data_IF_259691605959
#
_entry.id   IF_259691605959
#
_cell.length_a   1.000
_cell.length_b   1.000
_cell.length_c   1.000
_cell.angle_alpha   90.00
_cell.angle_beta   90.00
_cell.angle_gamma   90.00
#
_symmetry.space_group_name_H-M   'P 1'
#
loop_
_entity.id
_entity.type
_entity.pdbx_description
1 polymer ?
#
# COMPACT_ATOMS: atom_id res chain seq x y z
N UNK A 1 1.38 15.07 2.86
CA UNK A 1 2.36 15.13 4.21
C UNK A 1 3.50 13.93 4.01
N UNK A 2 3.97 12.80 3.32
CA UNK A 2 4.80 12.18 3.45
C UNK A 2 6.14 12.37 2.59
N UNK A 3 5.75 12.73 1.44
CA UNK A 3 6.61 13.25 0.53
C UNK A 3 7.22 14.20 0.74
N UNK A 4 6.75 15.53 1.20
CA UNK A 4 7.77 16.47 1.47
C UNK A 4 8.77 16.44 3.08
N UNK A 5 8.20 15.50 3.87
CA UNK A 5 8.91 15.85 5.25
C UNK A 5 9.54 15.03 5.50
N UNK A 6 9.64 13.80 4.84
CA UNK A 6 9.91 12.85 5.28
C UNK A 6 11.27 11.87 4.31
N UNK A 7 10.94 12.25 2.78
CA UNK A 7 12.49 11.67 2.05
C UNK A 7 11.89 10.49 1.20
N UNK A 8 10.30 10.23 1.90
CA UNK A 8 9.39 8.81 1.14
C UNK A 8 9.76 8.86 0.04
N UNK A 9 9.65 7.89 -1.24
CA UNK A 9 10.30 7.98 -2.96
C UNK A 9 8.84 7.59 -3.58
N UNK A 10 7.87 6.76 -2.45
CA UNK A 10 7.10 6.04 -2.85
C UNK A 10 6.24 5.80 -1.95
N UNK A 11 4.89 6.38 -2.01
CA UNK A 11 3.61 6.30 -1.56
C UNK A 11 2.58 4.57 -1.68
N UNK A 12 2.39 4.13 -0.56
CA UNK A 12 1.52 2.89 -0.79
C UNK A 12 0.06 2.93 0.20
N UNK A 13 -0.91 2.54 -0.99
CA UNK A 13 -2.02 1.72 -0.56
C UNK A 13 -2.34 0.72 0.09
N UNK A 14 -2.48 0.12 0.47
CA UNK A 14 -2.78 -1.54 1.13
C UNK A 14 -4.30 -1.91 1.37
N UNK A 15 -4.38 -2.83 0.88
CA UNK A 15 -6.25 -3.44 0.97
C UNK A 15 -6.61 -4.01 2.69
N UNK A 16 -5.30 -3.82 3.26
CA UNK A 16 -5.74 -3.75 4.75
C UNK A 16 -6.53 -2.28 5.25
N UNK A 17 -5.75 -1.36 5.14
CA UNK A 17 -5.87 -0.01 5.29
C UNK A 17 -6.86 0.69 4.33
N UNK A 18 -7.16 0.07 3.50
CA UNK A 18 -8.10 1.06 2.52
C UNK A 18 -9.87 0.51 3.39
N UNK A 19 -9.43 -0.65 3.73
CA UNK A 19 -10.94 -1.24 4.28
C UNK A 19 -10.91 -1.19 5.65
N UNK A 20 -9.86 -0.89 6.53
CA UNK A 20 -9.78 -0.16 8.02
C UNK A 20 -10.60 1.16 7.64
N UNK A 21 -10.33 2.14 6.91
CA UNK A 21 -10.62 3.65 6.40
C UNK A 21 -12.23 3.18 6.63
N UNK A 22 -12.46 2.36 5.69
CA UNK A 22 -13.99 2.51 5.29
C UNK A 22 -14.76 1.57 6.01
N UNK A 23 -14.26 1.30 7.15
CA UNK A 23 -15.02 0.65 8.28
C UNK A 23 -15.42 -1.21 8.12
N UNK A 24 -14.90 -1.73 6.98
CA UNK A 24 -15.11 -2.81 6.02
C UNK A 24 -13.81 -3.66 6.31
N UNK A 25 -13.89 -4.92 5.90
CA UNK A 25 -12.75 -6.12 6.15
C UNK A 25 -11.98 -6.31 4.74
N UNK A 26 -10.73 -6.00 4.50
CA UNK A 26 -9.83 -6.21 3.14
C UNK A 26 -10.97 -7.25 2.37
N UNK A 27 -10.94 -8.28 2.75
CA UNK A 27 -11.82 -9.59 1.84
C UNK A 27 -13.18 -9.13 0.99
N UNK A 28 -13.70 -7.97 1.55
CA UNK A 28 -14.83 -7.62 1.73
C UNK A 28 -14.84 -6.25 0.20
N UNK A 29 -13.48 -5.99 0.01
CA UNK A 29 -13.01 -4.84 -1.02
C UNK A 29 -13.75 -5.06 -2.18
N UNK A 30 -14.31 -4.08 -2.74
CA UNK A 30 -14.48 -4.15 -4.14
C UNK A 30 -13.15 -3.20 -4.93
N UNK A 31 -12.71 -3.84 -6.48
CA UNK A 31 -12.25 -2.82 -7.22
C UNK A 31 -12.37 -0.66 -7.02
N UNK A 32 -13.34 -0.48 -7.25
CA UNK A 32 -13.95 0.48 -7.47
C UNK A 32 -13.36 1.59 -5.72
N UNK A 33 -14.19 0.37 -4.36
CA UNK A 33 -13.69 1.32 -2.96
C UNK A 33 -11.91 1.54 -3.04
N UNK A 34 -11.23 0.28 -3.77
CA UNK A 34 -9.41 0.16 -4.13
C UNK A 34 -9.63 1.59 -4.74
N UNK A 35 -10.00 1.99 -6.02
CA UNK A 35 -9.69 3.00 -6.67
C UNK A 35 -10.23 4.34 -6.37
N UNK A 36 -10.68 4.35 -5.62
CA UNK A 36 -11.56 5.45 -5.53
C UNK A 36 -10.24 6.02 -4.14
N UNK A 37 -9.80 5.45 -2.91
CA UNK A 37 -8.84 5.21 -1.96
C UNK A 37 -7.50 5.97 -2.78
N UNK A 38 -7.11 4.99 -3.93
CA UNK A 38 -6.05 4.98 -4.56
C UNK A 38 -6.34 6.38 -5.68
N UNK A 39 -7.49 6.91 -6.15
CA UNK A 39 -7.22 7.73 -7.40
C UNK A 39 -7.11 9.41 -6.01
N UNK A 40 -7.77 9.26 -5.09
CA UNK A 40 -7.60 10.74 -4.05
C UNK A 40 -6.71 10.74 -3.33
N UNK A 41 -5.34 9.55 -3.39
CA UNK A 41 -3.74 9.78 -3.12
C UNK A 41 -3.30 10.17 -4.11
N UNK A 42 -3.19 9.19 -5.06
CA UNK A 42 -2.24 9.98 -6.51
C UNK A 42 -2.78 10.91 -6.40
N UNK A 43 -4.02 11.65 -6.41
CA UNK A 43 -4.18 13.16 -7.20
C UNK A 43 -3.15 14.19 -5.92
N UNK A 44 -3.22 13.82 -4.75
CA UNK A 44 -2.37 14.50 -3.39
C UNK A 44 -1.27 14.38 -3.33
N UNK A 45 -0.95 13.53 -4.11
CA UNK A 45 0.93 13.55 -4.49
C UNK A 45 1.75 13.76 -5.34
N UNK A 46 2.84 13.70 -5.34
CA UNK A 46 3.54 14.08 -6.46
C UNK A 46 4.78 12.91 -6.64
N UNK A 47 4.83 11.61 -6.03
CA UNK A 47 5.44 10.74 -5.70
C UNK A 47 4.82 9.61 -6.45
N UNK A 48 5.73 8.14 -7.02
CA UNK A 48 4.47 7.62 -7.48
C UNK A 48 3.95 6.72 -6.32
N UNK A 49 2.91 6.15 -6.42
CA UNK A 49 1.33 5.68 -5.88
C UNK A 49 1.80 3.83 -6.67
N UNK A 50 2.56 2.60 -5.47
CA UNK A 50 1.67 1.53 -5.51
C UNK A 50 0.40 1.07 -4.69
N UNK A 51 -0.12 0.49 -5.56
CA UNK A 51 -1.81 -0.01 -4.95
C UNK A 51 -1.36 -1.79 -4.82
N UNK A 52 -2.34 -1.99 -3.32
CA UNK A 52 -2.56 -3.79 -3.49
C UNK A 52 -3.33 -3.63 -4.49
N UNK A 53 -3.35 -4.32 -5.41
CA UNK A 53 -4.51 -5.33 -6.09
C UNK A 53 -4.71 -6.33 -5.59
N UNK A 54 -4.75 -6.98 -4.22
CA UNK A 54 -5.28 -7.85 -3.92
C UNK A 54 -4.77 -9.20 -4.92
N UNK A 55 -6.06 -9.86 -5.06
CA UNK A 55 -5.87 -11.27 -5.87
C UNK A 55 -6.15 -10.77 -7.74
N UNK A 56 -6.02 -9.58 -7.88
CA UNK A 56 -6.59 -9.22 -8.91
C UNK A 56 -7.76 -8.97 -9.50
N UNK A 57 -8.47 -9.24 -8.23
CA UNK A 57 -10.53 -9.51 -8.32
C UNK A 57 -10.62 -9.67 -9.19
N UNK A 58 -10.18 -10.66 -9.55
CA UNK A 58 -10.76 -12.01 -9.74
C UNK A 58 -9.87 -12.49 -10.87
N UNK A 59 -10.25 -13.55 -11.75
CA UNK A 59 -9.89 -14.29 -12.82
C UNK A 59 -8.19 -13.34 -14.55
N UNK A 60 -7.54 -13.76 -14.67
CA UNK A 60 -6.72 -13.11 -15.87
C UNK A 60 -7.48 -11.93 -16.52
N UNK A 61 -8.60 -12.30 -16.93
CA UNK A 61 -9.42 -10.83 -17.60
C UNK A 61 -10.21 -9.97 -16.61
N UNK A 62 -10.07 -10.29 -15.10
CA UNK A 62 -10.68 -9.17 -14.24
C UNK A 62 -9.20 -8.62 -13.93
N UNK A 63 -8.27 -9.42 -13.79
CA UNK A 63 -7.25 -8.33 -13.45
C UNK A 63 -6.20 -7.41 -14.65
N UNK A 64 -6.48 -8.08 -15.75
CA UNK A 64 -6.45 -7.54 -16.97
C UNK A 64 -6.63 -6.02 -16.63
N UNK A 65 -8.54 -5.81 -16.74
CA UNK A 65 -9.12 -4.80 -16.37
C UNK A 65 -8.75 -3.95 -14.81
N UNK A 66 -8.31 -4.58 -14.05
CA UNK A 66 -7.79 -3.84 -12.72
C UNK A 66 -6.56 -3.33 -13.00
N UNK A 67 -5.66 -3.58 -13.44
CA UNK A 67 -4.14 -3.18 -14.43
C UNK A 67 -4.57 -1.90 -15.26
N UNK A 68 -4.79 -1.50 -15.91
CA UNK A 68 -5.80 -0.73 -16.71
C UNK A 68 -6.59 0.12 -15.97
N UNK A 69 -7.35 0.00 -15.56
CA UNK A 69 -7.93 1.20 -14.30
C UNK A 69 -6.88 1.66 -13.77
N UNK A 70 -6.24 0.93 -12.90
CA UNK A 70 -5.02 1.53 -12.37
C UNK A 70 -4.21 2.54 -13.00
N UNK A 71 -4.20 2.24 -14.09
CA UNK A 71 -3.07 3.35 -15.20
C UNK A 71 -3.27 4.49 -15.38
N UNK A 72 -4.75 4.28 -15.93
CA UNK A 72 -5.74 5.46 -16.05
C UNK A 72 -6.04 6.11 -14.56
N UNK A 73 -5.73 5.84 -13.31
CA UNK A 73 -5.73 6.49 -12.32
C UNK A 73 -4.54 7.40 -12.17
N UNK A 74 -3.46 7.23 -13.06
CA UNK A 74 -1.95 8.00 -12.48
C UNK A 74 -1.52 6.72 -11.43
N UNK A 75 -1.74 5.48 -11.44
CA UNK A 75 -0.79 4.85 -10.26
C UNK A 75 0.39 4.31 -11.47
N UNK A 76 1.43 4.27 -9.88
CA UNK A 76 2.72 3.75 -11.21
C UNK A 76 3.17 2.59 -10.94
N UNK A 77 1.73 1.25 -10.15
CA UNK A 77 2.21 -0.08 -9.42
C UNK A 77 1.43 -0.57 -9.12
N UNK A 78 1.40 -1.72 -9.11
CA UNK A 78 0.43 -2.70 -8.26
C UNK A 78 1.31 -4.17 -8.16
N UNK A 79 0.74 -4.30 -6.83
CA UNK A 79 1.13 -6.10 -6.24
C UNK A 79 0.01 -6.94 -6.58
N UNK A 80 0.03 -7.89 -6.48
CA UNK A 80 -1.00 -9.03 -7.64
C UNK A 80 -0.83 -10.50 -6.66
N UNK A 81 -1.75 -10.80 -5.69
CA UNK A 81 -1.43 -11.76 -4.92
C UNK A 81 -1.81 -13.07 -5.56
N UNK A 82 -1.51 -14.52 -5.03
CA UNK A 82 -1.88 -15.86 -5.53
C UNK A 82 -2.95 -16.09 -4.85
N UNK A 83 -3.52 -15.16 -3.81
CA UNK A 83 -4.69 -16.17 -2.83
C UNK A 83 -6.13 -16.47 -3.81
N UNK A 84 -6.62 -17.46 -3.26
CA UNK A 84 -8.04 -17.26 -4.35
C UNK A 84 -8.63 -16.45 -3.58
N UNK A 85 -9.59 -16.06 -5.28
CA UNK A 85 -10.32 -15.32 -5.40
C UNK A 85 -12.20 -15.59 -5.28
N UNK A 86 -13.12 -15.67 -4.35
CA UNK A 86 -13.12 -14.25 -3.91
C UNK A 86 -11.90 -14.79 -2.86
N UNK A 87 -11.58 -13.10 -1.53
CA UNK A 87 -10.51 -13.65 -0.39
C UNK A 87 -11.04 -14.12 0.46
N UNK A 88 -10.83 -14.33 1.83
CA UNK A 88 -11.20 -15.34 2.19
C UNK A 88 -10.90 -14.19 3.53
N UNK A 89 -11.92 -14.65 4.35
CA UNK A 89 -11.60 -13.93 6.07
C UNK A 89 -10.20 -14.33 6.74
N UNK A 90 -10.34 -16.04 6.88
CA UNK A 90 -9.27 -16.97 7.01
C UNK A 90 -8.05 -16.13 7.00
N UNK A 91 -7.12 -15.40 5.63
CA UNK A 91 -6.12 -15.04 5.67
C UNK A 91 -5.38 -14.29 6.97
N UNK A 92 -6.82 -13.13 7.11
CA UNK A 92 -6.55 -12.78 8.48
C UNK A 92 -5.56 -13.46 10.29
N UNK A 93 -6.15 -15.00 10.22
CA UNK A 93 -5.50 -15.89 10.75
C UNK A 93 -4.35 -16.76 10.43
N UNK A 94 -2.99 -15.82 9.40
CA UNK A 94 -3.08 -16.85 8.36
C UNK A 94 -2.97 -17.86 7.59
N UNK A 95 -4.05 -18.31 7.24
CA UNK A 95 -4.63 -19.01 6.51
C UNK A 95 -5.25 -18.69 4.73
N UNK A 96 -4.09 -18.87 4.24
CA UNK A 96 -3.97 -18.36 3.21
C UNK A 96 -4.36 -19.31 1.96
N UNK A 97 -5.27 -19.47 1.20
CA UNK A 97 -6.10 -20.53 0.04
C UNK A 97 -4.81 -19.95 -1.03
N UNK A 98 -3.91 -20.48 -1.47
CA UNK A 98 -3.29 -19.93 -3.21
C UNK A 98 -3.80 -20.75 -4.15
N UNK A 99 -3.64 -20.30 -4.97
CA UNK A 99 -3.75 -21.01 -6.46
C UNK A 99 -2.82 -21.84 -7.19
N UNK A 100 -2.72 -22.83 -7.94
CA UNK A 100 -1.96 -23.59 -8.37
C UNK A 100 -0.60 -22.46 -9.12
N UNK A 101 0.79 -22.97 -9.19
CA UNK A 101 1.70 -22.25 -10.09
C UNK A 101 1.16 -21.59 -11.16
N UNK A 102 0.86 -22.62 -11.81
CA UNK A 102 0.58 -22.08 -13.39
C UNK A 102 -0.78 -20.93 -13.35
N UNK A 103 -2.18 -21.01 -12.68
CA UNK A 103 -2.78 -20.40 -12.89
C UNK A 103 -2.26 -18.85 -12.34
N UNK A 104 -1.30 -18.49 -11.08
CA UNK A 104 -0.63 -17.74 -10.84
C UNK A 104 0.07 -16.99 -12.12
N UNK A 105 0.89 -17.47 -12.86
CA UNK A 105 1.58 -17.36 -13.79
C UNK A 105 0.84 -16.64 -14.80
N UNK A 106 -0.15 -17.20 -14.57
CA UNK A 106 -1.21 -17.18 -15.96
C UNK A 106 -1.86 -15.64 -15.74
N UNK A 107 -2.50 -15.36 -14.41
CA UNK A 107 -2.44 -14.31 -13.98
C UNK A 107 -1.91 -12.76 -14.22
N UNK A 108 -0.55 -13.25 -14.18
CA UNK A 108 0.88 -12.04 -14.39
C UNK A 108 1.25 -11.71 -15.27
N UNK A 109 0.81 -12.97 -16.02
CA UNK A 109 1.23 -12.99 -17.83
C UNK A 109 -0.18 -11.70 -18.30
N UNK A 110 -0.78 -12.31 -17.73
CA UNK A 110 -2.24 -11.21 -18.95
C UNK A 110 -2.08 -9.96 -18.01
N UNK A 111 -1.77 -9.44 -16.71
CA UNK A 111 -1.53 -8.59 -15.91
C UNK A 111 -0.45 -7.50 -17.09
N UNK A 112 0.69 -8.10 -16.95
CA UNK A 112 1.90 -7.33 -17.90
C UNK A 112 1.51 -7.47 -19.58
N UNK A 113 0.51 -8.49 -19.85
CA UNK A 113 -0.09 -7.42 -21.42
C UNK A 113 -0.55 -6.69 -21.80
N UNK A 114 -1.64 -6.70 -20.42
CA UNK A 114 -2.58 -5.39 -20.29
C UNK A 114 -1.55 -3.96 -20.23
N UNK A 115 -0.34 -4.27 -19.31
CA UNK A 115 0.76 -3.00 -19.10
C UNK A 115 1.26 -2.98 -20.31
N UNK A 116 1.73 -3.43 -21.05
CA UNK A 116 2.36 -3.58 -22.35
C UNK A 116 1.27 -2.59 -22.86
N UNK A 117 0.33 -2.47 -22.89
CA UNK A 117 -0.76 -2.45 -24.16
C UNK A 117 -1.39 -0.64 -23.20
N UNK A 118 -1.35 -0.55 -22.25
CA UNK A 118 -1.64 0.53 -21.76
C UNK A 118 0.04 1.69 -21.23
N UNK A 119 0.76 1.05 -20.70
CA UNK A 119 1.72 2.01 -19.81
C UNK A 119 2.79 1.04 -19.73
N UNK A 120 3.67 0.66 -20.66
CA UNK A 120 5.11 0.01 -20.31
C UNK A 120 5.84 0.50 -18.64
N UNK A 121 5.98 1.35 -18.17
CA UNK A 121 6.38 1.83 -17.45
C UNK A 121 5.95 1.52 -15.49
N UNK A 122 4.80 0.60 -16.12
CA UNK A 122 3.75 0.51 -14.90
C UNK A 122 4.12 -0.83 -14.35
N UNK A 123 4.46 -1.01 -12.84
CA UNK A 123 5.10 -1.97 -11.85
C UNK A 123 4.91 -3.01 -11.99
N UNK A 124 4.59 -4.27 -12.77
CA UNK A 124 3.50 -5.15 -11.82
C UNK A 124 4.50 -6.17 -10.74
N UNK A 125 4.65 -6.44 -9.23
CA UNK A 125 4.66 -6.49 -8.37
C UNK A 125 4.06 -7.61 -8.49
N UNK A 126 4.49 -9.54 -8.65
CA UNK A 126 4.20 -10.73 -8.37
C UNK A 126 4.40 -11.07 -6.68
N UNK A 127 3.04 -11.17 -6.24
CA UNK A 127 2.97 -11.51 -4.57
C UNK A 127 2.51 -13.16 -4.54
N UNK A 128 3.66 -13.75 -3.42
CA UNK A 128 2.88 -15.13 -3.07
C UNK A 128 2.47 -15.20 -1.79
N UNK A 129 1.71 -15.80 -1.01
CA UNK A 129 1.49 -15.98 0.22
C UNK A 129 1.95 -17.46 0.52
N UNK A 130 2.41 -18.30 -0.45
CA UNK A 130 2.75 -19.49 0.04
C UNK A 130 3.92 -19.71 0.60
N UNK A 131 4.34 -18.90 0.53
CA UNK A 131 6.18 -19.17 1.97
C UNK A 131 5.02 -19.28 3.38
N UNK A 132 3.99 -19.00 3.85
CA UNK A 132 3.95 -19.01 5.24
C UNK A 132 3.58 -20.68 5.42
N UNK A 133 3.15 -21.61 4.06
CA UNK A 133 2.42 -22.91 4.54
C UNK A 133 3.28 -24.00 3.82
N UNK A 134 3.78 -23.32 2.58
CA UNK A 134 4.43 -24.41 1.63
C UNK A 134 6.44 -24.14 2.01
N UNK A 135 6.81 -22.78 2.45
CA UNK A 135 8.24 -22.59 2.75
C UNK A 135 8.64 -21.85 1.74
N UNK A 136 10.04 -21.56 1.63
CA UNK A 136 10.55 -20.67 0.40
C UNK A 136 10.93 -21.19 -0.85
N UNK A 137 10.91 -22.21 -0.67
CA UNK A 137 11.32 -22.72 -1.83
C UNK A 137 10.27 -22.42 -2.72
N UNK A 138 9.04 -23.03 -2.49
CA UNK A 138 7.55 -22.85 -2.96
C UNK A 138 7.75 -21.63 -3.44
N UNK A 139 7.48 -21.01 -2.32
CA UNK A 139 7.15 -19.07 -2.32
C UNK A 139 8.73 -19.04 -4.01
N UNK A 140 9.54 -19.12 -3.63
CA UNK A 140 10.56 -18.45 -4.82
C UNK A 140 10.52 -19.33 -6.07
N UNK A 141 9.69 -20.63 -6.38
CA UNK A 141 9.36 -21.16 -7.43
C UNK A 141 8.50 -20.46 -8.38
N UNK A 142 7.42 -20.14 -7.39
CA UNK A 142 6.33 -19.00 -7.50
C UNK A 142 6.84 -17.65 -8.25
N UNK A 143 6.98 -17.07 -7.62
CA UNK A 143 8.32 -15.87 -7.96
C UNK A 143 9.29 -15.94 -8.98
N UNK A 144 9.92 -16.92 -9.61
CA UNK A 144 10.29 -16.99 -10.59
C UNK A 144 9.77 -17.58 -12.12
N UNK A 145 8.69 -18.49 -11.88
CA UNK A 145 7.63 -18.56 -12.78
C UNK A 145 6.76 -16.97 -13.28
N UNK A 146 6.69 -16.28 -12.18
CA UNK A 146 5.75 -14.96 -12.28
C UNK A 146 7.02 -13.87 -13.41
N UNK A 147 8.25 -14.34 -12.86
CA UNK A 147 9.45 -13.67 -13.40
C UNK A 147 9.15 -13.76 -15.06
N UNK A 148 9.61 -15.32 -14.96
CA UNK A 148 9.41 -15.48 -16.41
C UNK A 148 8.06 -15.37 -17.51
N UNK A 149 7.02 -15.03 -16.59
CA UNK A 149 5.78 -14.36 -17.02
C UNK A 149 5.58 -12.63 -17.14
N UNK A 150 6.87 -12.23 -16.95
CA UNK A 150 6.82 -10.69 -17.28
C UNK A 150 7.21 -9.74 -16.05
N UNK A 151 6.49 -10.07 -14.93
CA UNK A 151 6.65 -9.47 -13.48
C UNK A 151 8.19 -8.59 -13.39
N UNK A 152 8.23 -7.37 -12.93
CA UNK A 152 9.07 -6.58 -12.77
C UNK A 152 10.24 -6.81 -11.13
N UNK A 153 8.66 -7.24 -9.82
CA UNK A 153 9.34 -7.46 -8.82
C UNK A 153 8.60 -8.49 -8.24
N UNK A 154 9.07 -9.30 -7.00
CA UNK A 154 8.75 -10.46 -6.29
C UNK A 154 8.74 -9.67 -5.00
N UNK A 155 7.18 -10.16 -4.28
CA UNK A 155 7.39 -9.96 -2.87
C UNK A 155 6.78 -11.50 -2.33
N UNK A 156 7.64 -11.87 -1.09
CA UNK A 156 7.08 -12.72 -0.51
C UNK A 156 6.92 -12.43 0.52
N UNK A 157 6.49 -13.39 1.99
CA UNK A 157 6.63 -13.18 3.36
C UNK A 157 7.29 -14.51 3.82
N UNK A 158 8.54 -13.97 4.13
CA UNK A 158 9.55 -15.11 4.90
C UNK A 158 9.19 -15.13 6.36
N UNK A 159 9.39 -16.30 6.93
CA UNK A 159 9.11 -16.62 8.30
C UNK A 159 9.74 -16.39 9.19
N UNK A 160 11.15 -16.06 9.09
CA UNK A 160 12.15 -16.02 10.03
C UNK A 160 13.58 -15.69 9.08
N UNK A 161 14.65 -14.63 9.91
CA UNK A 161 15.31 -14.37 9.24
C UNK A 161 16.18 -14.90 8.35
N UNK A 162 16.20 -16.41 8.28
CA UNK A 162 17.12 -16.82 7.22
C UNK A 162 16.15 -17.29 6.20
N UNK A 163 15.43 -17.15 6.24
CA UNK A 163 14.63 -17.35 4.72
C UNK A 163 14.43 -15.73 4.76
N UNK A 164 14.20 -14.96 5.41
CA UNK A 164 14.68 -13.58 4.60
C UNK A 164 15.89 -12.73 3.87
N UNK A 165 16.83 -13.62 4.41
CA UNK A 165 17.79 -13.32 3.92
C UNK A 165 18.19 -14.37 2.46
N UNK A 166 17.77 -15.10 2.51
CA UNK A 166 18.07 -16.43 1.26
C UNK A 166 17.31 -15.63 -0.08
N UNK A 167 15.80 -15.40 0.68
CA UNK A 167 15.12 -15.01 -0.77
C UNK A 167 15.19 -14.44 -1.62
N UNK A 168 16.13 -13.35 -1.39
CA UNK A 168 16.52 -12.31 -2.75
C UNK A 168 17.74 -13.01 -3.47
N UNK A 169 18.36 -14.14 -2.80
CA UNK A 169 19.57 -14.68 -3.46
C UNK A 169 18.99 -16.10 -4.34
N UNK A 170 17.76 -16.25 -4.31
CA UNK A 170 16.96 -17.65 -4.98
C UNK A 170 16.21 -16.99 -6.10
N UNK A 171 15.61 -15.81 -5.86
CA UNK A 171 14.93 -15.12 -6.53
C UNK A 171 15.35 -14.34 -8.29
N UNK A 172 14.62 -14.89 -9.26
CA UNK A 172 15.40 -14.35 -10.88
C UNK A 172 15.12 -12.81 -10.56
N UNK A 173 14.19 -12.49 -9.76
CA UNK A 173 13.57 -10.73 -9.92
C UNK A 173 13.73 -10.13 -8.76
N UNK A 174 14.02 -8.64 -8.62
CA UNK A 174 13.86 -8.12 -7.17
C UNK A 174 12.51 -8.04 -6.45
N UNK A 175 13.26 -8.36 -5.15
CA UNK A 175 12.05 -8.60 -4.28
C UNK A 175 11.76 -7.14 -3.17
N UNK A 176 10.61 -7.41 -2.84
CA UNK A 176 10.07 -6.31 -2.11
C UNK A 176 9.58 -6.87 -0.88
N UNK A 177 10.33 -6.53 0.50
CA UNK A 177 9.43 -6.86 1.65
C UNK A 177 8.59 -5.90 2.09
N UNK A 178 7.73 -6.45 3.18
CA UNK A 178 6.48 -5.95 3.99
C UNK A 178 6.81 -6.07 5.45
N UNK A 179 7.04 -5.02 5.84
CA UNK A 179 6.88 -4.21 7.29
C UNK A 179 5.67 -4.64 7.64
N UNK A 180 5.28 -5.19 8.23
CA UNK A 180 3.80 -5.48 8.73
C UNK A 180 4.13 -5.48 10.50
N UNK A 181 4.51 -4.46 11.27
CA UNK A 181 3.98 -4.44 12.60
C UNK A 181 2.63 -4.91 12.88
N UNK A 182 2.89 -5.25 14.09
CA UNK A 182 1.52 -6.32 14.70
C UNK A 182 0.98 -7.66 13.84
N UNK A 183 2.16 -7.91 13.36
CA UNK A 183 1.84 -9.43 12.73
C UNK A 183 1.73 -10.46 13.60
N UNK A 184 0.90 -11.52 13.11
CA UNK A 184 0.19 -12.60 14.43
C UNK A 184 1.45 -13.77 14.29
N UNK A 185 2.37 -13.94 12.99
CA UNK A 185 2.65 -15.41 12.32
C UNK A 185 4.39 -14.89 13.15
N UNK A 186 4.91 -13.84 14.07
CA UNK A 186 6.30 -13.37 14.69
C UNK A 186 7.47 -12.94 13.30
N UNK A 187 7.04 -12.84 11.89
CA UNK A 187 7.95 -12.37 11.03
C UNK A 187 8.78 -11.29 11.76
N UNK A 188 10.26 -11.37 10.83
CA UNK A 188 10.86 -10.27 11.10
C UNK A 188 10.33 -9.05 11.07
N UNK A 189 11.15 -7.69 11.51
CA UNK A 189 10.77 -6.25 11.52
C UNK A 189 11.82 -5.60 11.25
N UNK A 190 12.82 -6.17 10.10
CA UNK A 190 13.75 -5.50 9.28
C UNK A 190 13.87 -4.09 9.43
N UNK A 191 14.75 -3.37 9.63
CA UNK A 191 14.86 -1.98 9.24
C UNK A 191 15.08 -1.51 7.64
N UNK A 192 15.09 -0.40 6.92
CA UNK A 192 15.47 -0.49 5.79
C UNK A 192 16.95 -0.90 5.26
N UNK A 193 17.79 -0.35 5.97
CA UNK A 193 18.92 -0.56 6.04
C UNK A 193 19.37 -2.22 6.02
N UNK A 194 19.02 -2.58 6.67
CA UNK A 194 19.05 -4.38 6.91
C UNK A 194 18.20 -4.91 5.76
N UNK A 195 17.14 -4.71 5.22
CA UNK A 195 17.06 -5.05 4.03
C UNK A 195 17.89 -4.83 2.74
N UNK A 196 18.56 -3.62 2.08
CA UNK A 196 19.09 -3.03 1.27
C UNK A 196 20.75 -4.21 2.12
N UNK A 197 20.95 -4.06 2.69
CA UNK A 197 22.31 -4.98 3.11
C UNK A 197 22.17 -6.70 2.59
N UNK A 198 20.50 -7.28 2.67
CA UNK A 198 20.07 -8.44 2.18
C UNK A 198 19.93 -8.61 0.62
N UNK A 199 19.44 -7.32 0.23
CA UNK A 199 19.07 -7.28 -1.24
C UNK A 199 18.32 -6.92 -1.82
N UNK A 200 17.25 -6.98 -0.55
CA UNK A 200 16.26 -6.08 -1.16
C UNK A 200 15.47 -4.62 -1.97
N UNK A 201 14.87 -4.79 -2.71
CA UNK A 201 14.94 -3.42 -3.63
C UNK A 201 14.42 -2.35 -3.06
N UNK A 202 13.66 -2.91 -2.14
CA UNK A 202 12.27 -1.82 -1.63
C UNK A 202 11.46 -2.64 -0.07
N UNK A 203 11.17 -1.74 0.31
CA UNK A 203 10.07 -2.17 1.71
C UNK A 203 8.99 -1.37 2.00
N UNK A 204 7.74 -1.86 2.10
CA UNK A 204 6.62 -1.45 2.59
C UNK A 204 6.21 -1.83 3.74
N UNK A 205 6.02 -0.59 4.54
CA UNK A 205 5.61 -0.28 5.72
C UNK A 205 4.22 -0.19 5.79
N UNK A 206 3.41 -1.60 5.74
CA UNK A 206 2.05 -1.54 5.05
C UNK A 206 0.98 -1.10 6.58
N UNK A 207 1.60 -1.11 7.51
CA UNK A 207 0.22 -0.42 8.41
C UNK A 207 1.12 0.59 9.99
N UNK A 208 2.20 0.61 10.18
CA UNK A 208 2.37 1.79 10.94
C UNK A 208 1.79 2.96 11.25
N UNK A 209 1.56 3.58 10.06
CA UNK A 209 0.47 4.81 10.13
C UNK A 209 -0.72 4.42 10.64
N UNK A 210 -1.04 3.65 10.16
CA UNK A 210 -2.75 3.11 10.50
C UNK A 210 -2.45 3.14 12.00
N UNK A 211 -2.09 2.35 12.30
CA UNK A 211 -1.53 1.63 14.14
C UNK A 211 -1.24 2.64 14.71
N UNK A 212 -0.58 3.37 14.56
CA UNK A 212 -0.14 5.00 15.04
C UNK A 212 -1.69 6.03 15.81
N UNK A 213 -1.86 6.06 14.51
CA UNK A 213 -2.98 7.34 14.37
C UNK A 213 -4.19 6.29 15.30
N UNK A 214 -4.65 5.28 14.95
CA UNK A 214 -5.20 4.52 15.39
C UNK A 214 -5.47 4.73 16.98
N UNK A 215 -4.24 4.11 17.46
CA UNK A 215 -4.15 4.11 18.87
C UNK A 215 -3.75 5.54 19.45
N UNK A 216 -3.21 6.46 19.27
CA UNK A 216 -3.42 7.91 19.94
C UNK A 216 -4.69 8.62 19.46
N UNK A 217 -5.42 8.42 18.80
CA UNK A 217 -6.76 8.99 18.22
C UNK A 217 -7.73 8.39 19.52
N UNK A 218 -7.69 6.94 19.85
CA UNK A 218 -8.53 6.15 20.65
C UNK A 218 -7.82 6.53 22.25
N UNK A 219 -7.04 7.00 22.39
CA UNK A 219 -6.54 7.44 23.98
C UNK A 219 -7.13 9.02 23.87
N UNK A 220 -7.11 9.65 23.04
CA UNK A 220 -7.13 11.13 22.88
C UNK A 220 -8.56 10.94 23.20
N UNK A 221 -9.87 10.15 21.91
CA UNK A 221 -11.39 10.26 22.53
C UNK A 221 -11.43 9.64 23.98
N UNK A 222 -10.71 8.36 24.23
CA UNK A 222 -11.00 8.07 26.07
C UNK A 222 -10.74 9.14 26.88
N UNK A 223 -9.88 10.01 26.46
CA UNK A 223 -9.91 11.41 27.56
C UNK A 223 -10.83 12.33 27.18
N UNK A 224 -11.29 12.73 26.23
CA UNK A 224 -12.62 13.50 25.91
C UNK A 224 -13.56 12.95 26.64
N UNK A 225 -13.67 11.61 26.39
CA UNK A 225 -15.34 11.03 27.33
C UNK A 225 -15.34 10.91 29.01
N UNK A 226 -13.61 11.30 29.11
CA UNK A 226 -13.93 11.25 30.86
C UNK A 226 -13.90 12.63 31.09
N UNK A 227 -13.31 13.42 30.67
CA UNK A 227 -12.95 14.96 30.94
C UNK A 227 -13.90 15.75 30.55
N UNK A 228 -14.48 15.98 29.37
CA UNK A 228 -14.93 16.70 28.73
C UNK A 228 -13.85 17.46 27.34
N UNK A 229 -12.62 17.18 27.91
CA UNK A 229 -11.59 17.98 26.85
C UNK A 229 -10.13 17.06 26.77
N UNK A 230 -9.56 17.76 26.02
CA UNK A 230 -8.18 16.59 25.78
C UNK A 230 -6.76 17.40 26.25
N UNK A 231 -6.04 16.94 27.21
CA UNK A 231 -4.71 17.89 27.11
C UNK A 231 -4.06 17.24 26.58
N UNK A 232 -3.49 16.42 25.94
CA UNK A 232 -2.49 15.63 25.16
C UNK A 232 -1.53 17.22 24.37
N UNK A 233 -1.97 17.77 23.99
CA UNK A 233 -1.65 19.05 23.50
C UNK A 233 -1.93 20.27 24.07
N UNK A 234 -0.83 20.91 23.67
CA UNK A 234 -0.83 22.61 24.24
C UNK A 234 -1.77 23.18 23.31
N UNK A 235 -1.65 24.49 23.46
CA UNK A 235 -2.48 25.30 22.87
C UNK A 235 -1.63 25.90 21.48
N UNK A 236 -0.69 26.28 21.69
CA UNK A 236 0.52 25.97 21.02
C UNK A 236 0.54 25.10 19.71
N UNK A 237 0.82 23.95 20.07
CA UNK A 237 0.70 22.69 19.44
C UNK A 237 -0.25 23.09 18.47
N UNK A 238 -1.51 22.61 19.23
CA UNK A 238 -2.98 22.65 18.50
C UNK A 238 -2.74 23.82 16.88
N UNK A 239 -2.18 25.09 17.50
CA UNK A 239 -1.70 26.17 16.39
C UNK A 239 -0.95 25.80 15.54
N UNK A 240 0.22 25.24 15.60
CA UNK A 240 1.25 24.83 14.69
C UNK A 240 0.61 23.83 14.10
N UNK A 241 0.08 22.20 14.41
CA UNK A 241 -0.59 22.08 13.65
C UNK A 241 -1.97 22.30 12.55
N UNK A 242 -2.51 23.04 13.10
CA UNK A 242 -3.34 23.48 12.28
C UNK A 242 -2.71 24.22 11.20
N UNK A 243 -1.96 25.19 11.50
CA UNK A 243 -1.36 25.75 10.45
C UNK A 243 -0.46 25.06 9.54
N UNK A 244 -0.27 24.15 9.84
CA UNK A 244 0.92 22.83 9.24
C UNK A 244 -0.21 22.79 8.16
N UNK A 245 -1.56 22.01 9.03
CA UNK A 245 -2.68 21.25 7.74
C UNK A 245 -3.33 22.55 6.87
N UNK A 246 -3.50 23.90 7.22
CA UNK A 246 -3.66 24.63 6.50
C UNK A 246 -2.83 25.23 5.06
N UNK A 247 -1.30 25.23 5.31
CA UNK A 247 -0.65 25.23 4.60
C UNK A 247 -0.53 24.31 3.44
N UNK A 248 -0.67 22.50 4.14
CA UNK A 248 -0.58 21.98 3.14
C UNK A 248 -1.48 21.03 2.13
N UNK A 249 -3.28 21.74 2.70
CA UNK A 249 -4.26 21.80 1.77
C UNK A 249 -4.12 23.26 0.87
N UNK A 250 -3.25 24.01 0.95
CA UNK A 250 -3.01 25.40 0.08
C UNK A 250 -3.86 26.50 0.31
N UNK A 251 -4.21 26.61 1.38
CA UNK A 251 -5.14 27.70 2.27
C UNK A 251 -4.37 29.42 1.95
N UNK A 252 -3.51 29.28 1.86
CA UNK A 252 -2.82 30.49 2.22
C UNK A 252 -2.91 30.97 0.76
N UNK A 253 -2.59 30.64 -0.60
CA UNK A 253 -2.72 30.57 -2.13
C UNK A 253 -4.23 31.27 -2.52
N UNK A 254 -5.13 30.58 -1.61
CA UNK A 254 -6.68 31.04 -1.60
C UNK A 254 -6.97 32.12 -0.73
N UNK A 255 -6.03 32.34 0.12
CA UNK A 255 -6.81 33.98 0.91
C UNK A 255 -6.04 34.94 0.08
N UNK A 256 -4.73 34.60 -0.96
CA UNK A 256 -3.98 36.05 -1.71
C UNK A 256 -5.13 35.85 -2.88
N UNK A 257 -5.99 34.60 -3.61
CA UNK A 257 -6.78 34.50 -4.81
C UNK A 257 -7.66 35.86 -4.02
N UNK A 258 -8.61 35.13 -2.90
CA UNK A 258 -9.71 36.68 -2.15
C UNK A 258 -9.35 37.57 -2.08
N UNK A 259 -8.16 37.82 -1.34
CA UNK A 259 -7.99 39.49 -1.20
C UNK A 259 -7.63 40.02 -2.73
N UNK A 260 -7.36 39.43 -3.94
CA UNK A 260 -7.12 40.47 -5.01
C UNK A 260 -8.57 40.39 -6.03
N UNK A 261 -9.93 39.64 -5.58
CA UNK A 261 -10.93 39.46 -6.92
C UNK A 261 -12.07 39.60 -5.51
N UNK A 262 -12.61 39.15 -4.75
CA UNK A 262 -13.49 39.10 -3.70
C UNK A 262 -13.44 40.50 -2.41
N UNK A 263 -12.49 40.20 -2.00
CA UNK A 263 -12.86 41.07 -0.73
C UNK A 263 -12.04 42.65 -1.06
N UNK A 264 -11.40 42.48 -1.91
CA UNK A 264 -11.02 44.13 -2.73
C UNK A 264 -12.06 44.46 -3.38
N UNK A 265 -12.97 44.25 -4.52
CA UNK A 265 -13.60 44.34 -5.07
C UNK A 265 -15.34 44.49 -5.15
N UNK A 266 -15.53 43.52 -3.70
CA UNK A 266 -16.62 43.58 -2.70
C UNK A 266 -17.02 44.68 -1.37
N UNK A 267 -15.83 44.58 -0.49
CA UNK A 267 -16.12 45.09 0.45
C UNK A 267 -14.20 46.30 1.15
N UNK A 268 -13.97 46.42 0.03
CA UNK A 268 -13.14 47.14 0.12
C UNK A 268 -12.20 47.48 1.04
N UNK A 269 -11.66 46.46 1.53
CA UNK A 269 -10.35 46.23 2.07
C UNK A 269 -8.67 46.15 1.45
#
# INVERSE_FOLDING_TARGET
>A
LTDRATNIRVVYTGGFVTGGSRCTSEPLLTMDEQMRVAGDVAAAVRIPLVVDGGAGFGEPLHTMRTVREFIRAGIAGTHIEDQLYPKRANYHKYVAHVISREDFADKIRFACRQREESDPDFVIIARTDACRFEGLEEAVARINLAADAGADMGLIFPRNDEEMKQAPKLSKIPLVYVISRGNRDARPLPTGAQLADMGYKAAIDALTYMLVSFHFAKLALAEIKRTGSYSGLTAQQCIDARHEIETLVGLDQFYEIEEQTVEEKKWGK
#
